data_IF_666642637060
#
_entry.id   IF_666642637060
#
_cell.length_a   1.000
_cell.length_b   1.000
_cell.length_c   1.000
_cell.angle_alpha   90.00
_cell.angle_beta   90.00
_cell.angle_gamma   90.00
#
_symmetry.space_group_name_H-M   'P 1'
#
loop_
_entity.id
_entity.type
_entity.pdbx_description
1 polymer ?
#
# COMPACT_ATOMS: atom_id res chain seq x y z
N UNK A 1 6.57 1.00 11.79
CA UNK A 1 5.91 0.03 11.67
C UNK A 1 4.56 0.48 10.67
N UNK A 2 3.72 1.43 11.07
CA UNK A 2 2.85 1.98 10.00
C UNK A 2 3.32 2.93 8.93
N UNK A 3 4.64 3.31 8.62
CA UNK A 3 5.51 3.85 7.56
C UNK A 3 5.52 2.96 6.78
N UNK A 4 5.94 1.83 7.18
CA UNK A 4 6.19 0.41 6.00
C UNK A 4 5.10 0.22 5.54
N UNK A 5 4.13 -0.26 6.57
CA UNK A 5 2.87 -0.75 5.80
C UNK A 5 1.82 0.84 4.58
N UNK A 6 2.26 1.43 5.08
CA UNK A 6 1.94 2.92 4.04
C UNK A 6 2.45 2.75 2.63
N UNK A 7 4.02 2.68 2.87
CA UNK A 7 4.67 2.86 1.52
C UNK A 7 4.25 1.54 0.79
N UNK A 8 3.92 0.17 1.35
CA UNK A 8 3.72 -0.84 0.78
C UNK A 8 2.28 -0.62 0.07
N UNK A 9 1.38 -0.23 0.77
CA UNK A 9 -0.10 0.30 0.38
C UNK A 9 0.01 1.19 -0.84
N UNK A 10 0.92 1.96 -0.70
CA UNK A 10 1.26 2.99 -2.29
C UNK A 10 1.19 2.06 -3.49
N UNK A 11 2.63 1.40 -3.12
CA UNK A 11 3.13 0.53 -3.98
C UNK A 11 1.70 -0.73 -4.66
N UNK A 12 1.55 -1.18 -3.97
CA UNK A 12 0.59 -2.26 -4.02
C UNK A 12 -0.80 -2.15 -4.96
N UNK A 13 -1.17 -0.44 -4.86
CA UNK A 13 -2.48 0.06 -4.64
C UNK A 13 -2.57 1.14 -5.98
N UNK A 14 -1.97 1.09 -7.01
CA UNK A 14 -1.95 2.33 -7.93
C UNK A 14 -3.41 2.88 -8.47
N UNK A 15 -3.46 4.01 -7.89
CA UNK A 15 -4.59 5.03 -7.77
C UNK A 15 -5.30 5.45 -6.84
N UNK A 16 -4.83 4.67 -5.59
CA UNK A 16 -5.37 4.77 -4.53
C UNK A 16 -3.86 5.76 -3.43
N UNK A 17 -3.99 7.04 -3.83
CA UNK A 17 -2.72 7.80 -3.48
C UNK A 17 -2.81 9.04 -2.43
N UNK A 18 -3.84 8.98 -1.95
CA UNK A 18 -4.34 10.02 -0.74
C UNK A 18 -4.07 9.48 0.39
N UNK A 19 -3.95 10.04 1.76
CA UNK A 19 -4.53 10.03 3.03
C UNK A 19 -5.48 9.20 3.65
N UNK A 20 -6.59 9.49 2.62
CA UNK A 20 -8.13 9.48 2.71
C UNK A 20 -8.26 7.93 2.63
N UNK A 21 -7.64 7.20 1.50
CA UNK A 21 -7.52 6.12 0.98
C UNK A 21 -7.08 5.34 1.78
N UNK A 22 -6.14 5.55 2.45
CA UNK A 22 -5.30 4.90 3.14
C UNK A 22 -5.87 5.10 4.72
N UNK A 23 -6.68 5.85 5.30
CA UNK A 23 -7.30 5.27 6.53
C UNK A 23 -8.62 4.84 6.19
N UNK A 24 -9.54 4.70 4.85
CA UNK A 24 -10.40 4.12 4.55
C UNK A 24 -10.46 2.54 4.23
N UNK A 25 -8.91 2.11 3.41
CA UNK A 25 -8.79 1.39 2.83
C UNK A 25 -7.86 0.27 4.41
N UNK A 26 -7.22 0.32 4.50
CA UNK A 26 -5.78 0.16 5.83
C UNK A 26 -6.64 0.23 7.56
N UNK A 27 -7.99 0.64 7.91
CA UNK A 27 -8.51 1.07 8.96
C UNK A 27 -7.14 1.78 9.80
N UNK A 28 -6.74 2.52 9.39
CA UNK A 28 -5.55 3.32 10.30
C UNK A 28 -5.92 4.36 10.72
N UNK A 29 -6.27 5.23 12.25
CA UNK A 29 -6.13 6.49 12.55
C UNK A 29 -5.88 7.13 11.63
N UNK A 30 -6.94 8.02 11.12
CA UNK A 30 -6.48 9.50 10.34
C UNK A 30 -5.15 10.24 11.39
N UNK A 31 -4.60 10.31 12.20
CA UNK A 31 -3.89 11.13 12.95
C UNK A 31 -2.70 10.27 12.79
N UNK A 32 -2.62 9.21 12.73
CA UNK A 32 -1.48 7.76 12.69
C UNK A 32 -0.73 8.08 10.96
N UNK A 33 -1.85 8.34 10.44
CA UNK A 33 -1.81 8.46 8.92
C UNK A 33 -1.12 9.88 8.91
N UNK A 34 -1.29 11.14 9.02
CA UNK A 34 -0.80 12.22 9.04
C UNK A 34 0.36 12.38 9.51
N UNK A 35 0.71 11.87 10.75
CA UNK A 35 1.83 11.82 11.32
C UNK A 35 3.14 11.15 10.31
N UNK A 36 2.61 9.42 9.86
CA UNK A 36 3.51 8.91 9.24
C UNK A 36 3.57 9.44 8.03
N UNK A 37 2.53 9.79 7.05
CA UNK A 37 3.21 10.50 5.98
C UNK A 37 4.41 11.90 6.21
N UNK A 38 4.23 12.50 6.83
CA UNK A 38 5.22 13.76 7.44
C UNK A 38 6.27 13.36 7.59
N UNK A 39 6.28 12.24 7.85
CA UNK A 39 7.67 11.34 8.52
C UNK A 39 8.40 10.72 7.52
N UNK A 40 7.72 10.15 6.77
CA UNK A 40 8.06 10.06 5.32
C UNK A 40 8.22 10.33 4.29
N UNK A 41 7.89 12.22 4.18
CA UNK A 41 8.26 12.92 3.50
C UNK A 41 9.66 13.62 3.92
N UNK A 42 9.86 13.68 5.32
CA UNK A 42 10.65 13.98 6.19
C UNK A 42 12.46 13.04 5.68
N UNK A 43 11.89 12.25 5.44
CA UNK A 43 12.87 10.65 5.09
C UNK A 43 13.49 11.03 3.87
N UNK A 44 12.38 11.27 2.74
CA UNK A 44 12.62 11.62 1.58
C UNK A 44 12.06 10.21 0.70
N UNK A 45 10.84 9.72 1.50
CA UNK A 45 10.32 8.57 0.67
C UNK A 45 9.12 8.58 0.03
N UNK A 46 7.96 9.86 0.53
CA UNK A 46 7.15 10.25 -0.43
C UNK A 46 7.57 11.98 -1.00
N UNK A 47 6.99 12.35 -1.90
CA UNK A 47 6.35 13.71 -1.94
C UNK A 47 5.16 13.63 -2.39
N UNK A 48 4.69 15.18 -2.12
CA UNK A 48 3.35 14.82 -2.09
C UNK A 48 3.03 16.15 -3.57
N UNK A 49 1.79 15.81 -3.81
CA UNK A 49 1.50 16.92 -5.28
C UNK A 49 -0.01 17.37 -5.15
N UNK A 50 -0.49 18.63 -4.91
CA UNK A 50 -1.95 18.68 -4.71
C UNK A 50 -2.73 18.72 -6.09
N UNK A 51 -3.68 18.10 -6.19
CA UNK A 51 -5.04 18.23 -7.27
C UNK A 51 -5.19 18.88 -7.93
N UNK A 52 -4.85 19.36 -9.43
CA UNK A 52 -5.17 20.65 -10.17
C UNK A 52 -6.82 20.63 -10.35
N UNK A 53 -7.44 19.55 -10.05
CA UNK A 53 -8.93 19.93 -10.59
C UNK A 53 -9.38 20.00 -8.55
N UNK A 54 -8.94 19.65 -7.38
CA UNK A 54 -9.50 19.82 -6.54
C UNK A 54 -8.14 19.79 -5.21
N UNK A 55 -8.05 20.99 -4.91
CA UNK A 55 -7.02 21.63 -4.20
C UNK A 55 -6.86 20.90 -2.65
N UNK A 56 -8.19 20.34 -2.61
CA UNK A 56 -8.22 19.65 -1.14
C UNK A 56 -8.05 18.64 -1.10
N UNK A 57 -6.98 17.69 -2.41
CA UNK A 57 -7.01 16.57 -2.16
C UNK A 57 -5.21 16.79 -2.56
N UNK A 58 -4.61 16.08 -1.99
CA UNK A 58 -2.86 15.96 -2.01
C UNK A 58 -2.71 14.32 -2.24
N UNK A 59 -1.80 14.48 -3.31
CA UNK A 59 -1.55 13.50 -3.82
C UNK A 59 0.11 12.72 -3.31
N UNK A 60 -0.03 11.46 -2.98
CA UNK A 60 1.07 11.01 -2.16
C UNK A 60 2.19 9.98 -3.64
N UNK A 61 3.45 10.47 -3.93
CA UNK A 61 3.61 9.69 -4.63
C UNK A 61 5.40 9.22 -4.29
N UNK A 62 5.39 7.99 -4.46
CA UNK A 62 6.89 7.01 -3.81
C UNK A 62 7.82 7.56 -4.55
N UNK A 63 9.18 7.79 -3.42
CA UNK A 63 10.75 8.33 -4.58
C UNK A 63 11.26 6.87 -4.47
N UNK A 64 12.43 7.23 -5.55
CA UNK A 64 13.33 6.41 -5.71
C UNK A 64 14.23 5.68 -4.34
N UNK A 65 14.26 6.23 -3.61
CA UNK A 65 14.71 5.98 -2.03
C UNK A 65 13.80 4.81 -1.59
N UNK A 66 12.02 5.11 -1.43
CA UNK A 66 11.07 4.59 -0.95
C UNK A 66 11.43 3.10 -1.78
N UNK A 67 11.27 2.99 -3.02
CA UNK A 67 11.38 1.96 -4.21
C UNK A 67 12.58 0.87 -3.61
N UNK A 68 14.34 1.49 -3.64
CA UNK A 68 14.85 1.14 -2.97
C UNK A 68 14.76 0.21 -1.69
N UNK A 69 14.19 0.62 -0.52
CA UNK A 69 13.60 0.20 0.63
C UNK A 69 12.50 -0.58 0.32
N UNK A 70 12.02 -0.83 -0.42
CA UNK A 70 10.88 -1.73 -0.93
C UNK A 70 10.92 -2.79 -1.30
N UNK A 71 11.90 -3.00 -1.76
CA UNK A 71 12.36 -4.34 -2.59
C UNK A 71 12.82 -5.08 -1.27
N UNK A 72 13.34 -4.97 -0.53
CA UNK A 72 13.80 -5.67 0.75
C UNK A 72 12.47 -6.36 1.38
N UNK A 73 11.56 -5.26 1.53
CA UNK A 73 9.97 -5.55 2.24
C UNK A 73 9.22 -6.78 1.00
N UNK A 74 9.65 -6.11 -0.34
CA UNK A 74 8.60 -7.50 -0.93
C UNK A 74 9.55 -8.55 -1.48
N UNK A 75 10.60 -8.71 -0.87
CA UNK A 75 11.44 -9.77 -1.35
C UNK A 75 11.25 -10.73 -0.04
N UNK A 76 11.13 -10.44 1.23
CA UNK A 76 10.54 -11.08 2.78
C UNK A 76 9.54 -11.59 2.51
N UNK A 77 8.62 -10.52 1.70
CA UNK A 77 7.00 -11.19 1.98
C UNK A 77 7.27 -12.09 0.80
N UNK A 78 7.87 -12.17 -0.86
CA UNK A 78 7.39 -13.47 -1.44
C UNK A 78 8.17 -14.48 -0.53
N UNK A 79 9.67 -14.39 -0.02
CA UNK A 79 9.87 -15.53 0.53
C UNK A 79 8.93 -16.30 1.59
N UNK A 80 8.22 -15.28 2.55
CA UNK A 80 6.77 -15.62 3.08
C UNK A 80 5.83 -16.66 3.04
N UNK A 81 5.71 -15.86 1.55
CA UNK A 81 4.18 -16.20 0.69
C UNK A 81 4.76 -17.89 0.36
N UNK A 82 6.22 -17.90 0.04
CA UNK A 82 6.61 -19.46 -0.41
C UNK A 82 6.53 -20.54 0.39
N UNK A 83 6.86 -19.87 1.91
CA UNK A 83 6.89 -20.44 3.03
C UNK A 83 5.65 -20.90 2.92
N UNK A 84 4.77 -20.07 2.95
CA UNK A 84 3.16 -20.89 3.42
C UNK A 84 2.22 -21.77 2.56
N UNK A 85 3.09 -21.25 1.59
CA UNK A 85 2.30 -21.94 0.35
C UNK A 85 3.52 -23.29 -0.58
N UNK A 86 4.06 -23.78 0.68
CA UNK A 86 5.09 -25.23 0.52
C UNK A 86 4.16 -25.88 0.24
N UNK A 87 4.55 -27.04 -0.78
CA UNK A 87 3.74 -28.45 -1.15
C UNK A 87 2.13 -27.97 -1.76
N UNK A 88 2.21 -26.79 -2.28
CA UNK A 88 0.59 -25.94 -3.15
C UNK A 88 1.17 -25.94 -4.76
N UNK A 89 0.64 -26.71 -5.54
CA UNK A 89 0.69 -27.11 -6.96
C UNK A 89 0.92 -24.98 -7.40
N UNK A 90 1.86 -25.16 -8.27
CA UNK A 90 1.80 -23.69 -8.87
C UNK A 90 1.01 -23.07 -9.62
N UNK A 91 -0.71 -24.07 -10.15
CA UNK A 91 -1.59 -23.06 -10.33
C UNK A 91 -2.39 -23.21 -9.40
N UNK A 92 -2.75 -23.86 -8.12
CA UNK A 92 -3.02 -23.30 -6.98
C UNK A 92 -2.48 -22.19 -6.47
N UNK A 93 -1.62 -21.90 -6.37
CA UNK A 93 -0.76 -20.56 -6.08
C UNK A 93 -1.26 -19.59 -6.63
N UNK A 94 -1.37 -19.47 -8.07
CA UNK A 94 -2.48 -18.40 -8.65
C UNK A 94 -3.62 -18.18 -8.35
N UNK A 95 -4.42 -19.50 -7.92
CA UNK A 95 -5.72 -19.12 -7.87
C UNK A 95 -6.03 -18.34 -6.15
N UNK A 96 -4.97 -19.15 -5.47
CA UNK A 96 -4.67 -18.00 -4.01
C UNK A 96 -4.29 -16.65 -3.96
N UNK A 97 -3.68 -16.53 -5.17
CA UNK A 97 -3.32 -14.94 -5.17
C UNK A 97 -4.44 -14.13 -5.82
N UNK A 98 -5.13 -14.65 -7.17
CA UNK A 98 -6.09 -14.50 -7.34
C UNK A 98 -6.96 -13.58 -6.21
N UNK A 99 -7.72 -15.53 -5.56
CA UNK A 99 -8.44 -15.06 -4.51
C UNK A 99 -8.45 -13.86 -3.57
N UNK A 100 -6.89 -13.47 -3.30
CA UNK A 100 -6.69 -12.45 -2.27
C UNK A 100 -6.59 -11.56 -3.00
N UNK A 101 -6.71 -11.15 -4.21
CA UNK A 101 -7.37 -10.19 -4.93
C UNK A 101 -8.48 -9.47 -5.24
N UNK A 102 -9.19 -10.45 -5.18
CA UNK A 102 -10.90 -10.43 -5.24
C UNK A 102 -11.07 -9.93 -3.68
N UNK A 103 -10.34 -10.46 -2.72
CA UNK A 103 -11.19 -9.87 -1.45
C UNK A 103 -10.81 -8.78 -1.21
N UNK A 104 -9.66 -7.94 -1.32
CA UNK A 104 -9.30 -6.37 -1.72
C UNK A 104 -10.12 -5.88 -2.20
N UNK A 105 -10.95 -6.48 -3.56
CA UNK A 105 -11.52 -5.73 -4.47
C UNK A 105 -12.51 -5.41 -4.09
N UNK A 106 -13.24 -6.02 -2.93
CA UNK A 106 -14.36 -6.51 -2.69
C UNK A 106 -14.80 -5.32 -1.62
N UNK A 107 -13.52 -5.76 -0.39
CA UNK A 107 -13.02 -4.34 0.83
C UNK A 107 -13.19 -3.21 0.53
N UNK A 108 -12.23 -2.60 -1.15
CA UNK A 108 -12.89 -1.36 -1.52
C UNK A 108 -14.03 -1.05 -1.78
N UNK A 109 -14.46 -1.62 -2.47
CA UNK A 109 -16.20 -1.18 -3.20
C UNK A 109 -17.04 -1.16 -2.12
N UNK A 110 -16.63 -2.29 -0.74
CA UNK A 110 -17.65 -1.82 0.19
C UNK A 110 -17.39 -0.77 1.00
N UNK A 111 -15.99 0.09 1.37
CA UNK A 111 -15.56 1.19 1.78
C UNK A 111 -15.49 2.20 1.01
N UNK A 112 -15.48 2.35 -0.11
CA UNK A 112 -16.67 3.19 -1.58
C UNK A 112 -17.92 3.68 -1.31
N UNK A 113 -18.99 2.99 -0.91
CA UNK A 113 -19.85 2.74 -0.84
C UNK A 113 -19.93 3.75 1.02
#
# INVERSE_FOLDING_TARGET
KTEADILLFLCNNPGFDTARDIVNIRGIAKSYVSKSIEILVQKQYLTTSVDRRDRRITHLRLTEEANAALTDLRKTQEEIFALITQKIPEERKKEVNLAFRQITENIKEALEK
#
